data_IF_348037610186
#
_entry.id   IF_348037610186
#
_cell.length_a   1.000
_cell.length_b   1.000
_cell.length_c   1.000
_cell.angle_alpha   90.00
_cell.angle_beta   90.00
_cell.angle_gamma   90.00
#
_symmetry.space_group_name_H-M   'P 1'
#
loop_
_entity.id
_entity.type
_entity.pdbx_description
1 polymer ?
#
# COMPACT_ATOMS: atom_id res chain seq x y z
N UNK A 1 -16.20 -9.48 -7.04
CA UNK A 1 -15.49 -9.41 -7.55
C UNK A 1 -14.20 -9.41 -6.31
N UNK A 2 -12.94 -9.76 -6.40
CA UNK A 2 -12.18 -9.78 -5.18
C UNK A 2 -11.39 -8.53 -4.83
N UNK A 3 -10.97 -7.83 -3.91
CA UNK A 3 -10.33 -7.09 -3.68
C UNK A 3 -8.96 -6.85 -3.45
N UNK A 4 -8.09 -6.15 -4.31
CA UNK A 4 -6.69 -5.93 -4.12
C UNK A 4 -5.92 -4.45 -3.74
N UNK A 5 -5.51 -4.36 -2.99
CA UNK A 5 -4.57 -3.07 -2.50
C UNK A 5 -3.70 -3.14 -3.31
N UNK A 6 -3.26 -2.04 -4.37
CA UNK A 6 -2.32 -1.18 -5.13
C UNK A 6 -1.34 -0.36 -4.00
N UNK A 7 -0.41 -0.50 -3.38
CA UNK A 7 -0.15 -0.02 -2.51
C UNK A 7 1.19 0.81 -3.19
N UNK A 8 1.09 2.17 -3.07
CA UNK A 8 2.23 3.22 -3.32
C UNK A 8 3.02 3.94 -2.42
N UNK A 9 4.19 3.13 -2.21
CA UNK A 9 4.84 4.08 -1.20
C UNK A 9 6.31 4.55 -1.58
N UNK A 10 7.20 5.87 -0.90
CA UNK A 10 8.62 6.23 -0.69
C UNK A 10 8.34 7.71 -0.33
N UNK A 11 9.27 8.36 -0.87
CA UNK A 11 9.38 9.38 -0.33
C UNK A 11 8.86 10.56 -1.83
N UNK A 12 8.81 9.99 -2.82
CA UNK A 12 8.78 10.86 -4.30
C UNK A 12 6.96 10.27 -4.58
N UNK A 13 5.91 10.34 -3.29
CA UNK A 13 4.91 9.52 -4.52
C UNK A 13 3.79 10.83 -5.00
N UNK A 14 3.62 10.49 -5.98
CA UNK A 14 2.69 11.45 -7.18
C UNK A 14 1.62 12.19 -6.29
N UNK A 15 1.20 13.47 -7.19
CA UNK A 15 0.40 14.13 -6.35
C UNK A 15 -1.76 13.83 -6.73
N UNK A 16 -1.88 13.49 -5.47
CA UNK A 16 -3.55 12.68 -5.38
C UNK A 16 -4.47 13.08 -6.56
N UNK A 17 -4.24 14.19 -7.33
CA UNK A 17 -4.61 14.32 -8.54
C UNK A 17 -4.28 13.92 -9.86
N UNK A 18 -3.06 13.54 -9.55
CA UNK A 18 -2.55 12.96 -10.96
C UNK A 18 -2.44 11.43 -10.64
N UNK A 19 -3.27 10.47 -9.76
CA UNK A 19 -3.29 9.57 -9.07
C UNK A 19 -4.43 9.03 -9.33
N UNK A 20 -5.40 10.02 -9.10
CA UNK A 20 -6.97 10.06 -9.61
C UNK A 20 -7.49 9.88 -10.71
N UNK A 21 -6.61 10.90 -11.60
CA UNK A 21 -6.57 11.30 -13.34
C UNK A 21 -6.36 9.88 -13.93
N UNK A 22 -5.85 9.17 -13.27
CA UNK A 22 -5.21 7.80 -13.87
C UNK A 22 -6.07 6.89 -13.26
N UNK A 23 -6.49 6.74 -12.25
CA UNK A 23 -7.41 6.13 -11.59
C UNK A 23 -9.07 5.84 -12.73
N UNK A 24 -8.99 6.90 -12.99
CA UNK A 24 -10.55 7.56 -13.82
C UNK A 24 -10.20 7.13 -15.21
N UNK A 25 -9.18 6.69 -15.88
CA UNK A 25 -8.80 6.22 -17.18
C UNK A 25 -9.09 4.73 -17.38
N UNK A 26 -9.10 4.02 -16.35
CA UNK A 26 -9.60 2.41 -16.25
C UNK A 26 -10.92 2.41 -15.73
N UNK A 27 -11.14 3.41 -14.62
CA UNK A 27 -12.83 3.39 -14.49
C UNK A 27 -13.93 3.30 -15.89
N UNK A 28 -13.48 4.86 -16.85
CA UNK A 28 -13.86 5.27 -18.07
C UNK A 28 -13.82 3.58 -19.15
N UNK A 29 -12.86 3.21 -19.00
CA UNK A 29 -12.66 1.78 -19.86
C UNK A 29 -13.57 0.93 -19.09
N UNK A 30 -13.43 0.61 -17.96
CA UNK A 30 -14.57 -0.52 -17.55
C UNK A 30 -15.61 0.11 -17.76
N UNK A 31 -16.29 1.20 -17.23
CA UNK A 31 -17.54 1.44 -17.81
C UNK A 31 -18.47 1.32 -19.10
N UNK A 32 -17.71 1.61 -20.03
CA UNK A 32 -17.69 0.97 -21.73
C UNK A 32 -18.08 -0.51 -21.92
N UNK A 33 -17.54 -1.13 -21.42
CA UNK A 33 -17.10 -2.70 -21.09
C UNK A 33 -18.42 -3.19 -20.36
N UNK A 34 -18.57 -2.79 -19.22
CA UNK A 34 -19.88 -3.14 -18.45
C UNK A 34 -21.21 -3.07 -19.36
N UNK A 35 -21.34 -2.08 -20.20
CA UNK A 35 -22.74 -2.07 -21.03
C UNK A 35 -22.96 -2.95 -22.19
N UNK A 36 -21.92 -3.97 -22.22
CA UNK A 36 -21.77 -5.39 -23.30
C UNK A 36 -22.32 -6.30 -23.27
N UNK A 37 -23.06 -7.32 -24.01
CA UNK A 37 -24.19 -8.25 -23.16
C UNK A 37 -22.74 -9.54 -22.71
N UNK A 38 -21.49 -9.56 -22.92
CA UNK A 38 -20.65 -10.29 -22.32
C UNK A 38 -19.77 -10.52 -21.12
N UNK A 39 -20.37 -9.09 -20.50
CA UNK A 39 -19.86 -8.51 -19.11
C UNK A 39 -20.05 -9.77 -17.52
N UNK A 40 -18.82 -9.82 -17.27
CA UNK A 40 -18.86 -10.33 -16.02
C UNK A 40 -17.40 -10.39 -14.96
N UNK A 41 -18.70 -9.54 -13.94
CA UNK A 41 -18.21 -9.71 -12.52
C UNK A 41 -16.77 -10.20 -12.12
N UNK A 42 -16.75 -11.58 -12.27
CA UNK A 42 -15.75 -12.68 -12.16
C UNK A 42 -14.68 -12.56 -12.54
N UNK A 43 -14.28 -11.59 -14.20
CA UNK A 43 -13.04 -11.58 -14.53
C UNK A 43 -12.20 -10.62 -14.11
N UNK A 44 -12.65 -9.47 -13.20
CA UNK A 44 -12.68 -8.40 -12.79
C UNK A 44 -11.73 -8.37 -11.08
N UNK A 45 -11.03 -7.96 -11.07
CA UNK A 45 -10.41 -7.13 -9.62
C UNK A 45 -10.90 -5.69 -8.96
N UNK A 46 -11.64 -5.71 -7.67
CA UNK A 46 -11.70 -4.32 -7.16
C UNK A 46 -10.29 -4.24 -7.01
N UNK A 47 -9.91 -2.57 -7.24
CA UNK A 47 -7.97 -2.52 -7.09
C UNK A 47 -8.29 -0.85 -6.31
N UNK A 48 -7.89 -1.50 -4.91
CA UNK A 48 -7.89 -0.13 -3.91
C UNK A 48 -6.60 0.45 -3.96
N UNK A 49 -6.20 2.17 -4.26
CA UNK A 49 -5.20 2.98 -4.18
C UNK A 49 -4.79 3.20 -2.73
N UNK A 50 -3.71 2.46 -2.15
CA UNK A 50 -3.26 2.98 -0.94
C UNK A 50 -2.15 3.60 -1.12
N UNK A 51 -1.45 4.96 -0.21
CA UNK A 51 -0.36 5.42 0.25
C UNK A 51 0.22 5.74 0.95
N UNK A 52 1.72 4.95 1.40
CA UNK A 52 2.25 5.46 2.37
C UNK A 52 3.11 6.16 1.88
N UNK A 53 3.68 7.72 2.60
CA UNK A 53 4.65 7.99 2.34
C UNK A 53 5.26 8.19 4.08
N UNK A 54 7.46 8.24 3.21
CA UNK A 54 7.99 8.04 4.41
C UNK A 54 8.57 9.25 4.64
N UNK A 55 7.66 10.63 4.04
CA UNK A 55 7.98 12.00 4.92
C UNK A 55 7.29 12.40 5.72
N UNK A 56 7.15 12.64 6.95
CA UNK A 56 6.18 13.00 7.97
C UNK A 56 5.50 13.93 7.58
N UNK A 57 5.86 14.57 6.54
CA UNK A 57 4.36 15.83 6.27
C UNK A 57 3.37 15.16 6.14
N UNK A 58 2.44 15.69 6.12
CA UNK A 58 0.76 15.01 6.07
C UNK A 58 0.55 15.59 4.96
N UNK A 59 -0.13 14.57 4.03
CA UNK A 59 -0.67 14.87 2.93
C UNK A 59 -2.38 14.93 3.01
N UNK A 60 -2.37 15.48 2.07
CA UNK A 60 -4.46 15.97 2.55
C UNK A 60 -4.62 14.64 1.64
N UNK A 61 -5.57 13.70 2.34
CA UNK A 61 -6.09 12.61 1.93
C UNK A 61 -7.04 12.92 0.89
N UNK A 62 -6.81 12.04 0.06
CA UNK A 62 -8.11 12.09 -1.29
C UNK A 62 -7.98 10.73 -1.36
N UNK A 63 -9.51 10.78 -1.24
CA UNK A 63 -9.98 8.92 -1.93
C UNK A 63 -10.01 8.80 -3.04
N UNK A 64 -8.94 8.32 -3.34
CA UNK A 64 -9.03 7.82 -4.64
C UNK A 64 -9.70 6.60 -4.82
N UNK A 65 -10.08 6.52 -6.44
CA UNK A 65 -11.46 6.01 -6.70
C UNK A 65 -10.90 4.48 -6.86
N UNK A 66 -12.61 3.52 -6.48
CA UNK A 66 -12.09 1.89 -6.94
C UNK A 66 -11.30 1.97 -7.91
N UNK A 67 -10.66 0.51 -8.66
CA UNK A 67 -10.16 0.59 -9.96
C UNK A 67 -10.68 -0.47 -10.64
N UNK A 68 -11.88 -0.82 -11.23
CA UNK A 68 -11.86 -2.33 -11.70
C UNK A 68 -11.22 -2.74 -12.66
N UNK A 69 -10.22 -3.46 -12.21
CA UNK A 69 -9.28 -4.08 -13.33
C UNK A 69 -9.57 -5.51 -14.02
N UNK A 70 -9.74 -6.12 -15.04
CA UNK A 70 -10.29 -7.66 -15.25
C UNK A 70 -8.57 -8.18 -14.94
N UNK A 71 -8.86 -9.23 -14.97
CA UNK A 71 -7.88 -10.43 -14.26
C UNK A 71 -6.71 -10.36 -15.34
N UNK A 72 -6.51 -10.72 -16.72
CA UNK A 72 -5.34 -10.21 -17.50
C UNK A 72 -4.92 -8.97 -17.87
N UNK A 73 -5.21 -8.16 -16.99
CA UNK A 73 -4.50 -6.31 -16.94
C UNK A 73 -4.21 -6.20 -16.14
N UNK A 74 -4.12 -6.48 -14.85
CA UNK A 74 -3.73 -6.61 -13.74
C UNK A 74 -2.12 -6.30 -13.65
N UNK A 75 -1.08 -6.76 -14.27
CA UNK A 75 0.17 -6.81 -14.74
C UNK A 75 0.69 -4.96 -15.58
N UNK A 76 -0.89 -4.58 -16.44
CA UNK A 76 -0.37 -3.70 -17.49
C UNK A 76 -1.03 -2.77 -15.98
N UNK A 77 -1.72 -2.65 -15.42
CA UNK A 77 -1.76 -1.40 -14.05
C UNK A 77 -0.50 -1.50 -13.12
N UNK A 78 0.12 -2.58 -12.73
CA UNK A 78 0.97 -2.56 -11.85
C UNK A 78 1.97 -1.22 -12.81
N UNK A 79 2.45 -2.05 -13.93
CA UNK A 79 3.53 -1.38 -14.96
C UNK A 79 3.66 0.14 -14.99
N UNK A 80 2.23 0.59 -15.38
CA UNK A 80 1.41 1.92 -15.74
C UNK A 80 2.05 2.87 -14.20
N UNK A 81 1.48 2.31 -13.13
CA UNK A 81 2.00 2.83 -11.49
C UNK A 81 3.66 2.73 -11.57
N UNK A 82 3.86 1.50 -11.91
CA UNK A 82 5.49 1.36 -11.48
C UNK A 82 6.24 2.72 -12.31
N UNK A 83 5.83 3.25 -13.26
CA UNK A 83 6.00 4.22 -14.27
C UNK A 83 6.20 5.77 -13.44
N UNK A 84 5.74 5.99 -12.66
CA UNK A 84 5.32 7.14 -11.68
C UNK A 84 6.43 7.29 -10.41
N UNK A 85 7.81 6.64 -10.69
CA UNK A 85 8.90 7.18 -10.08
C UNK A 85 8.81 7.02 -8.61
N UNK A 86 8.19 6.05 -8.00
CA UNK A 86 7.37 5.61 -6.83
C UNK A 86 7.82 4.05 -6.76
N UNK A 87 7.51 3.26 -5.62
CA UNK A 87 7.36 1.89 -5.41
C UNK A 87 6.10 1.52 -5.42
N UNK A 88 5.84 0.59 -6.30
CA UNK A 88 4.52 0.25 -5.77
C UNK A 88 4.56 -1.07 -5.76
N UNK A 89 3.49 -1.83 -5.25
CA UNK A 89 3.45 -3.46 -4.85
C UNK A 89 1.81 -3.43 -4.48
N UNK A 90 1.43 -4.98 -5.36
CA UNK A 90 0.17 -5.31 -5.45
C UNK A 90 0.04 -6.14 -4.02
N UNK A 91 -0.88 -6.16 -3.19
CA UNK A 91 -1.28 -6.61 -1.90
C UNK A 91 -2.45 -7.42 -2.35
N UNK A 92 -2.98 -8.61 -1.27
CA UNK A 92 -4.37 -8.69 -0.81
C UNK A 92 -4.47 -7.28 -0.09
N UNK A 93 -6.29 -7.26 0.14
CA UNK A 93 -7.04 -7.07 0.43
C UNK A 93 -6.46 -6.86 2.31
N UNK A 94 -6.29 -7.53 2.81
CA UNK A 94 -5.75 -8.30 4.31
C UNK A 94 -4.45 -7.35 4.34
N UNK A 95 -4.36 -6.61 5.54
CA UNK A 95 -3.71 -6.01 6.49
C UNK A 95 -3.58 -6.04 7.95
N UNK A 96 -2.65 -6.26 8.20
CA UNK A 96 -2.55 -6.13 10.01
C UNK A 96 -2.41 -4.55 10.61
N UNK A 97 -2.72 -4.14 11.33
CA UNK A 97 -2.28 -2.91 12.25
C UNK A 97 -1.53 -3.20 13.78
N UNK A 98 0.00 -3.99 13.28
CA UNK A 98 0.59 -4.15 15.01
C UNK A 98 0.68 -3.16 15.67
N UNK A 99 0.87 -3.29 17.12
CA UNK A 99 1.07 -2.23 18.07
C UNK A 99 2.28 -2.74 18.82
N UNK A 100 2.62 -1.68 19.76
CA UNK A 100 3.66 -1.92 20.42
C UNK A 100 3.53 -0.99 21.36
N UNK A 101 4.21 -0.95 22.69
CA UNK A 101 4.49 -0.05 23.57
C UNK A 101 5.95 -0.06 23.81
N UNK A 102 6.41 1.13 23.93
CA UNK A 102 7.64 1.16 24.40
C UNK A 102 7.58 2.34 25.53
N UNK A 103 8.39 2.41 26.74
CA UNK A 103 8.61 3.63 27.24
C UNK A 103 7.47 4.78 27.29
N UNK A 104 6.03 4.00 27.67
CA UNK A 104 5.28 4.87 27.56
C UNK A 104 4.73 5.64 26.44
N UNK A 105 5.04 5.14 24.99
CA UNK A 105 4.50 5.32 23.85
C UNK A 105 4.26 4.15 23.04
N UNK A 106 3.13 4.56 22.67
CA UNK A 106 2.59 3.45 21.79
C UNK A 106 2.55 3.94 20.16
N UNK A 107 3.50 2.55 19.42
CA UNK A 107 3.52 3.04 18.12
C UNK A 107 2.38 1.70 17.16
N UNK A 108 2.15 2.29 16.15
CA UNK A 108 0.87 1.60 15.66
C UNK A 108 2.14 1.55 13.90
N UNK A 109 1.73 0.43 13.77
CA UNK A 109 2.15 -0.43 12.22
C UNK A 109 1.00 -0.53 11.51
N UNK A 110 1.52 -0.40 9.92
CA UNK A 110 0.94 -1.08 8.76
C UNK A 110 1.65 -1.91 7.75
N UNK A 111 0.81 -3.16 7.94
CA UNK A 111 1.39 -4.09 7.76
C UNK A 111 0.66 -4.93 6.25
N UNK A 112 1.22 -4.82 5.52
CA UNK A 112 0.49 -5.34 4.02
C UNK A 112 1.33 -6.78 3.56
N UNK A 113 0.21 -7.62 3.04
CA UNK A 113 0.99 -8.86 2.43
C UNK A 113 0.77 -8.67 0.92
N UNK A 114 2.24 -8.71 0.41
CA UNK A 114 2.35 -8.85 -1.00
C UNK A 114 1.69 -10.30 -1.72
N UNK A 115 0.77 -9.75 -3.11
CA UNK A 115 0.30 -10.72 -3.82
C UNK A 115 1.28 -11.67 -4.44
N UNK A 116 0.33 -12.98 -4.30
CA UNK A 116 1.50 -14.01 -4.97
C UNK A 116 2.66 -14.29 -4.29
N UNK A 117 3.38 -13.76 -2.82
CA UNK A 117 4.93 -13.79 -2.74
C UNK A 117 4.52 -14.14 -1.48
N UNK A 118 6.07 -14.86 -0.57
CA UNK A 118 6.01 -15.02 0.58
C UNK A 118 6.39 -13.91 1.42
N UNK A 119 6.12 -12.73 1.26
CA UNK A 119 6.58 -11.09 1.49
C UNK A 119 5.05 -11.13 2.34
N UNK A 120 5.91 -9.71 3.28
CA UNK A 120 4.69 -8.44 3.68
C UNK A 120 5.61 -7.54 3.77
N UNK A 121 4.85 -6.21 3.87
CA UNK A 121 5.54 -5.09 3.81
C UNK A 121 5.18 -4.19 5.23
N UNK A 122 6.27 -4.04 6.38
CA UNK A 122 5.58 -2.96 6.99
C UNK A 122 6.13 -1.70 7.11
N UNK A 123 5.12 -0.84 7.37
CA UNK A 123 5.44 0.51 7.77
C UNK A 123 5.25 0.58 9.23
N UNK A 124 6.20 2.09 10.19
CA UNK A 124 5.95 2.40 11.84
C UNK A 124 6.31 3.72 11.39
N UNK A 125 6.07 4.22 12.19
CA UNK A 125 7.17 5.70 12.77
C UNK A 125 7.34 5.32 14.02
N UNK A 126 8.52 5.94 14.22
CA UNK A 126 9.63 6.11 14.89
C UNK A 126 10.06 7.88 15.59
N UNK A 127 9.42 8.23 16.29
CA UNK A 127 9.88 9.91 16.78
C UNK A 127 9.15 10.64 15.48
N UNK A 128 10.01 11.47 14.67
CA UNK A 128 10.07 12.07 13.16
C UNK A 128 10.01 11.38 12.05
N UNK A 129 10.82 9.60 12.48
CA UNK A 129 11.28 9.44 11.21
C UNK A 129 10.09 8.01 10.63
N UNK A 130 9.81 7.81 9.27
CA UNK A 130 8.82 6.78 8.77
C UNK A 130 10.12 5.60 8.40
N UNK A 131 9.67 4.44 8.64
CA UNK A 131 10.43 3.19 8.64
C UNK A 131 9.62 2.40 7.49
N UNK A 132 10.32 1.63 6.60
CA UNK A 132 9.66 0.37 6.04
C UNK A 132 10.28 -0.95 5.65
N UNK A 133 9.73 -1.95 6.39
CA UNK A 133 10.94 -2.87 6.10
C UNK A 133 10.09 -4.15 5.29
N UNK A 134 10.62 -4.89 4.64
CA UNK A 134 9.87 -5.85 3.62
C UNK A 134 10.42 -7.16 4.34
N UNK A 135 9.70 -7.95 4.72
CA UNK A 135 9.93 -9.64 5.89
C UNK A 135 8.95 -10.36 5.61
N UNK A 136 9.58 -11.70 5.33
CA UNK A 136 8.56 -12.92 5.45
C UNK A 136 7.18 -12.67 6.00
N UNK A 137 6.40 -13.53 5.20
CA UNK A 137 4.95 -13.72 5.87
C UNK A 137 4.68 -13.90 7.02
N UNK A 138 5.22 -15.05 7.77
CA UNK A 138 5.20 -15.60 8.96
C UNK A 138 5.92 -14.83 10.09
N UNK A 139 6.86 -13.48 9.63
CA UNK A 139 7.31 -12.74 10.77
C UNK A 139 6.47 -12.20 11.82
N UNK A 140 7.11 -12.20 12.98
CA UNK A 140 5.73 -11.19 13.96
C UNK A 140 6.21 -9.78 13.67
N UNK A 141 4.96 -8.93 13.20
CA UNK A 141 5.70 -7.70 13.23
C UNK A 141 5.63 -6.59 14.30
N UNK A 142 5.00 -7.09 15.29
CA UNK A 142 5.59 -6.44 16.55
C UNK A 142 6.68 -6.74 17.23
N UNK A 143 6.99 -7.53 17.29
CA UNK A 143 8.83 -8.07 17.71
C UNK A 143 9.39 -7.31 16.90
N UNK A 144 9.63 -7.19 15.31
CA UNK A 144 10.63 -6.50 14.94
C UNK A 144 10.24 -4.86 15.42
N UNK A 145 9.22 -4.55 15.39
CA UNK A 145 8.95 -3.40 15.45
C UNK A 145 9.83 -2.81 16.75
N UNK A 146 9.35 -3.34 17.90
CA UNK A 146 10.05 -3.20 19.54
C UNK A 146 11.52 -3.55 19.28
N UNK A 147 12.08 -4.33 18.55
CA UNK A 147 13.35 -4.63 18.57
C UNK A 147 14.15 -3.49 17.74
N UNK A 148 13.49 -2.70 16.46
CA UNK A 148 13.83 -1.70 15.93
C UNK A 148 14.07 -0.17 17.07
N UNK A 149 12.61 -0.51 17.54
CA UNK A 149 12.73 1.05 18.35
C UNK A 149 13.66 1.27 19.86
N UNK A 150 13.55 -0.34 20.34
CA UNK A 150 14.89 -0.23 20.76
C UNK A 150 16.30 0.21 20.33
N UNK A 151 16.76 -0.55 19.43
CA UNK A 151 18.19 0.12 18.64
C UNK A 151 18.19 1.44 18.66
N UNK A 152 16.96 1.74 18.23
CA UNK A 152 16.87 3.58 18.01
C UNK A 152 16.95 4.33 19.04
N UNK A 153 16.66 3.90 19.86
CA UNK A 153 17.29 5.28 20.88
C UNK A 153 18.10 4.45 21.74
N UNK A 154 18.68 3.45 21.76
CA UNK A 154 19.80 2.85 21.94
C UNK A 154 21.22 4.06 21.29
N UNK A 155 20.93 3.74 20.19
CA UNK A 155 21.76 5.25 19.53
C UNK A 155 21.68 6.41 19.48
N UNK A 156 20.70 6.81 19.65
CA UNK A 156 20.47 8.52 20.25
C UNK A 156 20.95 9.01 21.53
N UNK A 157 21.45 7.85 22.35
CA UNK A 157 21.67 8.18 23.61
C UNK A 157 23.04 7.60 24.39
N UNK A 158 23.96 7.27 23.02
CA UNK A 158 25.10 6.90 22.93
C UNK A 158 25.98 8.05 22.00
#
# INVERSE_FOLDING_TARGET
>A
MESLTLLIYGINIPPHKHLHKLANKFINRFMKVRQTIDFTDEHYYEVIVEEQSLISAQRNYITAPIIPVHKNYLQKLLKVYSNLNTTVTLCTEEHEHPLVCFNDIEYEGYCYYELNSDKKILFFGVLDTKHVISLPKQSNPEKLMLEYIKTHFETLHN
#
